data_IF_923645998121
#
_entry.id   IF_923645998121
#
_cell.length_a   1.000
_cell.length_b   1.000
_cell.length_c   1.000
_cell.angle_alpha   90.00
_cell.angle_beta   90.00
_cell.angle_gamma   90.00
#
_symmetry.space_group_name_H-M   'P 1'
#
loop_
_entity.id
_entity.type
_entity.pdbx_description
1 polymer ?
#
# COMPACT_ATOMS: atom_id res chain seq x y z
N UNK A 1 4.47 -14.00 12.63
CA UNK A 1 6.29 -13.07 11.98
C UNK A 1 6.12 -13.09 10.22
N UNK A 2 6.14 -12.20 9.83
CA UNK A 2 6.37 -12.31 7.95
C UNK A 2 7.81 -12.17 7.68
N UNK A 3 8.64 -13.16 7.23
CA UNK A 3 10.04 -13.14 6.72
C UNK A 3 9.88 -12.85 5.29
N UNK A 4 10.56 -11.66 4.72
CA UNK A 4 10.79 -11.56 3.23
C UNK A 4 11.67 -12.25 2.68
N UNK A 5 12.49 -12.97 1.75
CA UNK A 5 13.81 -13.05 1.12
C UNK A 5 14.06 -11.80 0.64
N UNK A 6 15.32 -11.64 0.51
CA UNK A 6 16.48 -10.45 0.08
C UNK A 6 16.89 -11.39 -1.40
N UNK A 7 16.44 -10.48 -2.40
CA UNK A 7 16.99 -10.81 -3.51
C UNK A 7 18.24 -11.17 -3.74
N UNK A 8 19.13 -12.24 -4.25
CA UNK A 8 20.71 -12.13 -4.47
C UNK A 8 21.19 -12.29 -2.89
N UNK A 9 19.98 -12.60 -1.76
CA UNK A 9 20.82 -12.68 -0.27
C UNK A 9 20.55 -14.11 -0.18
N UNK A 10 21.40 -14.87 0.84
CA UNK A 10 20.78 -15.95 1.73
C UNK A 10 20.28 -15.52 3.37
N UNK A 11 20.04 -14.34 3.53
CA UNK A 11 19.60 -14.22 4.72
C UNK A 11 18.36 -13.72 4.02
N UNK A 12 17.24 -13.44 5.22
CA UNK A 12 15.51 -12.90 5.56
C UNK A 12 15.51 -11.85 5.85
N UNK A 13 14.50 -10.92 5.80
CA UNK A 13 14.13 -9.87 6.27
C UNK A 13 13.09 -9.52 6.76
N UNK A 14 13.05 -9.71 8.18
CA UNK A 14 11.98 -9.60 9.02
C UNK A 14 11.39 -8.13 9.08
N UNK A 15 9.87 -8.48 8.76
CA UNK A 15 9.33 -7.42 8.51
C UNK A 15 8.46 -6.85 9.85
N UNK A 16 8.85 -5.91 10.56
CA UNK A 16 8.39 -5.27 11.62
C UNK A 16 8.16 -3.53 11.99
N UNK A 17 6.91 -3.23 10.49
CA UNK A 17 7.04 -1.83 10.42
C UNK A 17 5.97 -0.98 11.70
N UNK A 18 6.46 -0.31 12.37
CA UNK A 18 5.50 0.92 13.32
C UNK A 18 4.45 1.35 12.73
N UNK A 19 3.95 1.45 11.24
CA UNK A 19 3.08 2.47 10.44
C UNK A 19 3.43 1.63 8.81
N UNK A 20 2.25 1.27 8.23
CA UNK A 20 2.37 1.49 7.12
C UNK A 20 1.49 3.16 6.06
N UNK A 21 2.02 3.54 5.17
CA UNK A 21 1.69 4.42 5.00
C UNK A 21 1.34 4.40 3.30
N UNK A 22 0.20 4.52 2.97
CA UNK A 22 -0.12 4.29 1.43
C UNK A 22 -0.47 5.49 0.63
N UNK A 23 -0.19 5.06 -0.64
CA UNK A 23 -0.33 6.38 -1.55
C UNK A 23 -1.25 6.11 -2.81
N UNK A 24 -2.10 6.45 -2.94
CA UNK A 24 -2.90 6.87 -3.56
C UNK A 24 -3.37 7.89 -5.13
N UNK A 25 -3.55 7.11 -6.16
CA UNK A 25 -3.43 7.61 -7.31
C UNK A 25 -2.29 8.42 -7.81
N UNK A 26 -1.02 7.21 -7.76
CA UNK A 26 0.09 7.21 -8.41
C UNK A 26 0.70 7.25 -9.16
N UNK A 27 -0.46 6.28 -10.54
CA UNK A 27 0.20 5.71 -11.59
C UNK A 27 -1.26 7.04 -12.77
N UNK A 28 -0.27 7.37 -13.70
CA UNK A 28 -1.41 7.84 -14.81
C UNK A 28 -2.65 7.10 -15.36
N UNK A 29 -2.17 5.91 -15.79
CA UNK A 29 -3.08 4.95 -16.12
C UNK A 29 -4.24 4.35 -14.85
N UNK A 30 -4.02 4.40 -13.91
CA UNK A 30 -4.76 3.85 -12.73
C UNK A 30 -5.74 5.15 -12.50
N UNK A 31 -5.14 6.17 -12.52
CA UNK A 31 -6.25 7.45 -12.01
C UNK A 31 -7.14 7.90 -13.29
N UNK A 32 -6.72 7.13 -14.66
CA UNK A 32 -7.99 6.97 -16.12
C UNK A 32 -8.48 6.20 -15.53
N UNK A 33 -8.30 5.01 -15.62
CA UNK A 33 -9.37 4.03 -15.32
C UNK A 33 -10.33 3.98 -13.91
N UNK A 34 -9.73 5.20 -12.82
CA UNK A 34 -10.83 5.08 -11.66
C UNK A 34 -11.66 6.25 -12.21
N UNK A 35 -11.58 7.37 -13.14
CA UNK A 35 -12.72 8.17 -13.94
C UNK A 35 -13.79 6.90 -14.72
N UNK A 36 -14.15 5.94 -14.42
CA UNK A 36 -14.78 5.02 -14.80
C UNK A 36 -15.40 4.57 -13.40
N UNK A 37 -14.54 4.79 -12.37
CA UNK A 37 -15.62 4.73 -10.74
C UNK A 37 -16.22 5.93 -10.60
N UNK A 38 -17.74 6.24 -10.91
CA UNK A 38 -18.34 6.92 -10.60
C UNK A 38 -18.48 7.67 -9.37
N UNK A 39 -17.48 8.09 -8.79
CA UNK A 39 -17.81 8.34 -7.39
C UNK A 39 -18.16 9.74 -6.74
N UNK A 40 -19.36 10.17 -6.17
CA UNK A 40 -19.50 11.32 -6.13
C UNK A 40 -18.53 12.11 -5.57
N UNK A 41 -17.68 13.05 -5.59
CA UNK A 41 -17.44 14.04 -5.15
C UNK A 41 -15.72 13.69 -5.33
N UNK A 42 -15.20 12.86 -6.53
CA UNK A 42 -14.08 12.36 -6.81
C UNK A 42 -13.65 12.97 -8.18
N UNK A 43 -12.20 13.71 -8.03
CA UNK A 43 -11.76 14.40 -8.85
C UNK A 43 -10.93 13.53 -9.99
N UNK A 44 -10.99 13.84 -11.26
CA UNK A 44 -10.18 13.31 -12.53
C UNK A 44 -9.08 14.00 -12.59
N UNK A 45 -8.26 14.86 -12.09
CA UNK A 45 -7.28 15.36 -12.25
C UNK A 45 -6.36 14.78 -11.53
N UNK A 46 -5.07 14.79 -11.88
CA UNK A 46 -3.93 14.64 -11.47
C UNK A 46 -3.24 15.54 -10.25
N UNK A 47 -3.59 14.42 -8.68
CA UNK A 47 -3.47 15.00 -7.72
C UNK A 47 -2.02 16.08 -7.56
N UNK A 48 -2.54 17.72 -7.45
CA UNK A 48 -1.26 18.18 -7.31
C UNK A 48 -0.37 17.85 -5.80
N UNK A 49 -1.31 17.24 -5.07
CA UNK A 49 -0.17 16.64 -3.75
C UNK A 49 -0.54 15.46 -3.60
N UNK A 50 0.41 14.57 -2.58
CA UNK A 50 -0.33 13.24 -2.82
C UNK A 50 -1.33 12.68 -1.54
N UNK A 51 -1.58 11.78 -1.94
CA UNK A 51 -2.96 10.98 -1.45
C UNK A 51 -2.65 9.94 0.08
N UNK A 52 -2.13 10.35 0.82
CA UNK A 52 -1.70 9.69 2.04
C UNK A 52 -2.63 8.97 2.49
N UNK A 53 -2.62 7.99 3.15
CA UNK A 53 -3.83 7.00 3.99
C UNK A 53 -2.67 5.88 4.72
N UNK A 54 -3.62 5.79 6.11
CA UNK A 54 -2.58 5.00 7.10
C UNK A 54 -3.32 3.15 6.71
N UNK A 55 -2.41 2.28 6.71
CA UNK A 55 -2.72 1.11 7.02
C UNK A 55 -1.91 0.63 8.29
N UNK A 56 -2.72 -0.18 9.11
CA UNK A 56 -2.25 -0.44 10.46
C UNK A 56 -1.63 -2.34 10.16
N UNK A 57 -0.52 -2.13 10.97
CA UNK A 57 0.03 -3.60 10.81
C UNK A 57 -0.44 -5.11 10.81
N UNK A 58 -1.64 -5.04 11.60
CA UNK A 58 -2.25 -6.28 11.53
C UNK A 58 -2.96 -6.66 10.12
N UNK A 59 -3.01 -5.72 9.03
CA UNK A 59 -3.11 -6.22 7.87
C UNK A 59 -2.42 -6.80 7.29
N UNK A 60 -1.01 -6.60 7.57
CA UNK A 60 -0.27 -8.23 7.06
C UNK A 60 -0.46 -9.16 6.78
N UNK A 61 -0.26 -10.00 5.85
CA UNK A 61 0.07 -11.23 5.70
C UNK A 61 1.08 -11.79 4.62
N UNK A 62 2.08 -12.93 4.95
CA UNK A 62 2.87 -13.06 4.17
C UNK A 62 2.62 -13.44 2.85
N UNK A 63 3.89 -13.94 1.82
CA UNK A 63 3.81 -14.62 0.92
C UNK A 63 3.03 -15.60 0.77
N UNK A 64 2.37 -16.13 -0.54
CA UNK A 64 1.58 -17.31 -0.45
C UNK A 64 0.32 -17.73 0.68
N UNK A 65 -0.05 -16.75 1.43
CA UNK A 65 -0.70 -16.81 2.89
C UNK A 65 -2.22 -16.38 2.02
N UNK A 66 -3.08 -17.11 2.79
CA UNK A 66 -4.22 -16.92 2.07
C UNK A 66 -5.33 -15.63 2.69
N UNK A 67 -6.02 -15.05 1.90
CA UNK A 67 -6.69 -13.33 2.30
C UNK A 67 -8.23 -14.27 2.49
N UNK A 68 -8.03 -13.74 3.90
CA UNK A 68 -9.21 -14.60 4.74
C UNK A 68 -10.13 -13.70 4.47
N UNK A 69 -11.64 -13.32 3.68
CA UNK A 69 -12.26 -12.30 3.37
C UNK A 69 -13.29 -12.70 4.74
N UNK A 70 -13.89 -11.12 5.81
CA UNK A 70 -14.59 -11.38 6.40
C UNK A 70 -15.83 -11.84 6.35
N UNK A 71 -16.73 -12.82 7.12
CA UNK A 71 -17.99 -13.44 6.92
C UNK A 71 -18.85 -12.64 6.83
N UNK A 72 -18.84 -11.23 7.72
CA UNK A 72 -20.11 -10.10 8.19
C UNK A 72 -20.02 -9.72 6.73
N UNK A 73 -19.27 -8.89 6.21
CA UNK A 73 -19.50 -9.11 4.87
C UNK A 73 -20.56 -9.27 3.89
N UNK A 74 -21.29 -10.52 4.13
CA UNK A 74 -22.40 -11.15 3.48
C UNK A 74 -23.61 -10.51 4.49
N UNK A 75 -23.15 -9.81 5.57
CA UNK A 75 -24.49 -9.96 6.06
C UNK A 75 -24.88 -7.75 5.51
N UNK A 76 -23.99 -7.04 4.76
CA UNK A 76 -24.41 -6.43 4.12
C UNK A 76 -25.33 -6.52 3.07
N UNK A 77 -26.13 -6.22 2.68
CA UNK A 77 -27.10 -6.36 1.75
C UNK A 77 -26.59 -5.93 0.63
N UNK A 78 -25.35 -5.62 0.22
CA UNK A 78 -25.21 -5.12 -0.80
C UNK A 78 -25.25 -6.40 -1.87
N UNK A 79 -26.02 -5.89 -3.23
CA UNK A 79 -25.76 -6.73 -4.65
C UNK A 79 -24.80 -7.31 -4.76
N UNK A 80 -23.90 -7.10 -4.59
CA UNK A 80 -22.48 -6.95 -5.13
C UNK A 80 -21.52 -6.50 -4.18
N UNK A 81 -20.98 -7.46 -2.92
CA UNK A 81 -19.69 -7.58 -2.20
C UNK A 81 -18.05 -7.39 -2.95
N UNK A 82 -17.67 -5.90 -2.56
CA UNK A 82 -16.55 -5.74 -3.32
C UNK A 82 -15.08 -6.23 -2.25
N UNK A 83 -14.20 -7.13 -3.38
CA UNK A 83 -12.83 -7.01 -2.80
C UNK A 83 -12.31 -6.90 -3.90
N UNK A 84 -11.18 -5.73 -4.14
CA UNK A 84 -10.41 -5.48 -4.99
C UNK A 84 -8.83 -5.84 -4.39
N UNK A 85 -8.13 -5.93 -5.50
CA UNK A 85 -6.93 -5.93 -5.72
C UNK A 85 -5.86 -4.57 -6.38
N UNK A 86 -5.23 -4.32 -5.66
CA UNK A 86 -3.93 -3.00 -5.91
C UNK A 86 -2.49 -3.86 -4.97
N UNK A 87 -1.60 -3.70 -7.03
CA UNK A 87 -0.41 -4.24 -6.97
C UNK A 87 0.46 -3.31 -6.52
N UNK A 88 0.87 -2.80 -6.01
CA UNK A 88 1.86 -1.58 -5.04
C UNK A 88 3.40 -1.99 -5.14
N UNK A 89 4.34 -1.32 -5.21
CA UNK A 89 5.49 -1.22 -4.96
C UNK A 89 5.70 -0.66 -3.56
N UNK A 90 6.39 -1.44 -2.58
CA UNK A 90 6.75 -1.27 -1.05
C UNK A 90 7.55 -0.75 -0.61
N UNK A 91 8.37 0.62 -0.03
CA UNK A 91 9.52 1.37 -0.29
C UNK A 91 9.57 0.95 1.49
N UNK A 92 11.08 0.18 2.14
CA UNK A 92 11.20 0.25 3.49
C UNK A 92 12.39 0.91 4.03
N UNK A 93 11.66 1.89 4.52
CA UNK A 93 12.33 3.00 5.86
C UNK A 93 13.73 2.20 6.23
N UNK A 94 14.95 2.41 6.19
CA UNK A 94 16.15 2.30 6.98
C UNK A 94 15.95 2.65 8.28
N UNK A 95 15.73 3.93 8.45
CA UNK A 95 15.87 4.21 10.01
C UNK A 95 14.90 5.51 10.03
N UNK A 96 14.85 5.81 11.37
CA UNK A 96 14.41 6.73 12.03
C UNK A 96 14.43 8.09 11.58
N UNK A 97 13.96 9.12 10.16
CA UNK A 97 14.09 10.56 9.85
C UNK A 97 12.66 11.13 9.99
N UNK A 98 13.41 12.85 10.06
CA UNK A 98 12.11 13.90 9.97
C UNK A 98 12.50 15.09 8.86
N UNK A 99 11.60 15.85 8.47
CA UNK A 99 11.95 16.67 7.52
C UNK A 99 13.59 16.77 6.54
N UNK A 100 13.22 15.12 6.32
CA UNK A 100 14.44 15.05 5.46
C UNK A 100 14.22 15.50 4.03
N UNK A 101 15.41 16.05 3.54
CA UNK A 101 15.23 17.02 2.36
C UNK A 101 14.89 15.98 0.88
N UNK A 102 14.40 16.57 -0.48
CA UNK A 102 14.42 15.59 -1.04
C UNK A 102 15.29 14.71 -1.96
N UNK A 103 16.10 15.62 -2.26
CA UNK A 103 17.48 14.60 -2.31
C UNK A 103 18.45 14.04 -1.51
N UNK A 104 18.24 14.08 -0.17
CA UNK A 104 18.39 12.82 0.47
C UNK A 104 17.41 11.96 1.24
N UNK A 105 16.33 11.90 0.55
CA UNK A 105 15.77 10.77 0.51
C UNK A 105 15.80 9.30 0.41
N UNK A 106 16.69 9.19 -1.06
CA UNK A 106 17.27 7.72 -1.00
C UNK A 106 18.13 7.16 0.17
N UNK A 107 18.94 8.00 1.02
CA UNK A 107 19.62 7.58 1.50
C UNK A 107 18.93 6.72 3.24
N UNK A 108 18.01 7.04 3.48
CA UNK A 108 16.86 6.88 4.07
C UNK A 108 16.42 5.68 3.49
N UNK A 109 15.88 5.17 2.17
CA UNK A 109 15.23 3.70 1.93
C UNK A 109 16.45 2.75 1.61
N UNK A 110 16.03 1.31 2.47
CA UNK A 110 16.44 0.12 3.04
C UNK A 110 16.38 -0.95 1.38
N UNK A 111 15.34 -0.45 1.26
CA UNK A 111 15.13 -1.35 -0.37
C UNK A 111 13.19 -1.41 -0.37
N UNK A 112 13.37 -1.75 -1.50
CA UNK A 112 11.84 -1.77 -2.11
C UNK A 112 11.19 -3.77 -1.86
#
# INVERSE_FOLDING_TARGET
MIRLKVQGRAESYELNPSKIIALGLNYRDHIAESVSVKIKGFTTDIPDEPILFPKTPNVLIGPEEEIIIPAFIKDYNFKEPRVDYEAELAVIIKDRCKNVAAEQALDHIFGY
#
